data_IF_507455305560
#
_entry.id   IF_507455305560
#
_cell.length_a   1.000
_cell.length_b   1.000
_cell.length_c   1.000
_cell.angle_alpha   90.00
_cell.angle_beta   90.00
_cell.angle_gamma   90.00
#
_symmetry.space_group_name_H-M   'P 1'
#
loop_
_entity.id
_entity.type
_entity.pdbx_description
1 polymer ?
#
# COMPACT_ATOMS: atom_id res chain seq x y z
N UNK A 1 0.73 27.46 -46.40
CA UNK A 1 0.23 27.75 -44.69
C UNK A 1 0.39 26.26 -44.30
N UNK A 2 1.30 25.70 -43.90
CA UNK A 2 0.45 24.44 -43.47
C UNK A 2 0.94 24.18 -41.99
N UNK A 3 -0.61 24.10 -41.20
CA UNK A 3 -0.99 24.17 -39.72
C UNK A 3 -0.32 22.68 -39.35
N UNK A 4 0.96 22.42 -39.15
CA UNK A 4 1.16 20.51 -38.56
C UNK A 4 0.45 20.95 -37.26
N UNK A 5 -0.36 19.96 -37.10
CA UNK A 5 -1.56 19.50 -35.83
C UNK A 5 -0.61 19.29 -34.84
N UNK A 6 0.29 20.38 -33.31
CA UNK A 6 0.79 20.12 -32.83
C UNK A 6 -0.01 18.53 -32.06
N UNK A 7 0.52 17.38 -31.87
CA UNK A 7 0.48 16.16 -31.28
C UNK A 7 0.30 16.59 -29.59
N UNK A 8 -0.46 16.16 -29.09
CA UNK A 8 -0.63 16.66 -27.54
C UNK A 8 0.37 15.08 -27.06
N UNK A 9 1.04 15.78 -26.00
CA UNK A 9 2.04 14.77 -25.16
C UNK A 9 0.80 13.62 -24.71
N UNK A 10 1.18 12.02 -25.48
CA UNK A 10 0.48 10.98 -24.96
C UNK A 10 0.79 10.88 -23.99
N UNK A 11 -0.19 11.12 -23.11
CA UNK A 11 -0.27 10.86 -21.32
C UNK A 11 -0.01 9.13 -21.28
N UNK A 12 1.17 8.54 -20.81
CA UNK A 12 1.49 7.24 -21.02
C UNK A 12 1.44 7.07 -19.37
N UNK A 13 0.26 7.31 -19.17
CA UNK A 13 -0.77 6.98 -18.12
C UNK A 13 -0.50 5.03 -17.99
N UNK A 14 0.24 4.71 -17.41
CA UNK A 14 0.99 3.70 -17.08
C UNK A 14 0.33 3.18 -16.38
N UNK A 15 -0.62 2.17 -16.87
CA UNK A 15 -1.27 0.77 -16.70
C UNK A 15 -0.90 0.21 -15.24
N UNK A 16 -0.91 -0.01 -14.18
CA UNK A 16 -0.93 -0.65 -13.13
C UNK A 16 -0.04 0.37 -11.94
N UNK A 17 -0.16 1.13 -11.87
CA UNK A 17 0.70 2.38 -10.75
C UNK A 17 1.76 2.34 -11.18
N UNK A 18 2.78 2.69 -12.26
CA UNK A 18 3.83 2.49 -12.93
C UNK A 18 4.40 4.21 -13.01
N UNK A 19 4.45 4.68 -11.91
CA UNK A 19 4.60 6.17 -12.03
C UNK A 19 5.96 5.98 -12.17
N UNK A 20 6.45 6.23 -13.46
CA UNK A 20 8.01 6.53 -14.18
C UNK A 20 8.56 7.29 -13.79
N UNK A 21 9.21 7.81 -12.71
CA UNK A 21 10.38 8.72 -12.39
C UNK A 21 11.35 8.62 -13.46
N UNK A 22 11.16 9.74 -14.26
CA UNK A 22 12.38 9.72 -15.47
C UNK A 22 13.53 10.46 -14.92
N UNK A 23 14.73 9.90 -14.12
CA UNK A 23 15.88 10.66 -14.58
C UNK A 23 16.49 10.87 -15.48
N UNK A 24 16.57 11.65 -16.08
CA UNK A 24 17.55 12.10 -17.24
C UNK A 24 17.09 11.65 -18.47
N UNK A 25 16.32 11.34 -18.34
CA UNK A 25 15.22 10.67 -19.62
C UNK A 25 15.53 9.19 -19.71
N UNK A 26 16.67 8.96 -19.23
CA UNK A 26 16.75 7.04 -19.81
C UNK A 26 15.90 6.32 -18.53
N UNK A 27 15.63 4.60 -19.09
CA UNK A 27 15.17 3.88 -17.90
C UNK A 27 16.59 3.40 -17.34
N UNK A 28 16.67 3.58 -16.09
CA UNK A 28 17.36 3.20 -15.03
C UNK A 28 16.66 2.53 -14.05
N UNK A 29 17.15 1.34 -13.61
CA UNK A 29 16.37 1.11 -12.15
C UNK A 29 16.30 2.28 -11.08
N UNK A 30 15.25 2.14 -10.21
CA UNK A 30 14.67 3.22 -9.67
C UNK A 30 15.20 2.92 -8.60
N UNK A 31 15.91 4.21 -7.70
CA UNK A 31 16.53 4.33 -6.49
C UNK A 31 15.50 3.45 -5.02
N UNK A 32 15.97 2.93 -4.55
CA UNK A 32 15.05 2.15 -3.02
C UNK A 32 14.29 3.47 -2.69
N UNK A 33 14.24 4.62 -2.32
CA UNK A 33 13.48 5.51 -1.63
C UNK A 33 12.67 6.13 -3.09
N UNK A 34 12.84 6.00 -4.31
CA UNK A 34 11.93 5.72 -5.22
C UNK A 34 11.00 4.60 -5.22
N UNK A 35 11.23 3.31 -4.97
CA UNK A 35 10.53 2.36 -4.82
C UNK A 35 9.47 1.97 -3.74
N UNK A 36 10.03 2.92 -2.76
CA UNK A 36 9.29 2.82 -1.48
C UNK A 36 7.98 3.92 -1.87
N UNK A 37 8.49 4.82 -2.63
CA UNK A 37 7.30 5.77 -3.04
C UNK A 37 6.61 5.35 -4.36
N UNK A 38 7.01 4.48 -4.65
CA UNK A 38 5.94 3.68 -6.30
C UNK A 38 4.21 3.62 -5.40
N UNK A 39 3.32 3.41 -6.50
CA UNK A 39 2.00 3.23 -6.07
C UNK A 39 2.04 1.16 -6.43
N UNK A 40 2.87 0.89 -7.10
CA UNK A 40 3.17 -0.82 -7.27
C UNK A 40 4.10 -1.38 -6.05
N UNK A 41 4.35 -0.42 -5.09
CA UNK A 41 4.76 -1.05 -3.60
C UNK A 41 4.02 -1.48 -2.79
N UNK A 42 2.40 -1.47 -3.02
CA UNK A 42 1.59 -2.03 -2.29
C UNK A 42 1.18 -2.93 -3.15
N UNK A 43 1.37 -3.46 -4.59
CA UNK A 43 0.87 -4.74 -4.77
C UNK A 43 1.44 -5.88 -4.70
N UNK A 44 0.82 -6.84 -3.98
CA UNK A 44 0.92 -8.36 -4.05
C UNK A 44 1.34 -8.91 -4.93
N UNK A 45 2.27 -9.63 -4.91
CA UNK A 45 2.73 -10.80 -6.10
C UNK A 45 1.56 -11.35 -7.17
N UNK A 46 0.88 -11.63 -6.75
CA UNK A 46 -0.68 -12.13 -7.21
C UNK A 46 -1.81 -11.60 -7.44
N UNK A 47 -1.83 -10.06 -7.07
CA UNK A 47 -2.96 -9.70 -7.28
C UNK A 47 -4.19 -9.94 -5.67
N UNK A 48 -3.33 -11.14 -5.00
CA UNK A 48 -4.39 -11.23 -4.02
C UNK A 48 -4.67 -11.02 -2.78
N UNK A 49 -4.79 -10.49 -1.89
CA UNK A 49 -4.42 -10.16 -0.39
C UNK A 49 -3.51 -11.46 0.03
N UNK A 50 -2.68 -11.60 1.00
CA UNK A 50 -1.64 -12.19 1.28
C UNK A 50 -2.23 -13.07 2.36
N UNK A 51 -1.99 -14.01 2.82
CA UNK A 51 -2.60 -15.43 3.17
C UNK A 51 -3.27 -14.97 4.77
N UNK A 52 -2.13 -14.12 5.22
CA UNK A 52 -2.70 -13.80 6.89
C UNK A 52 -3.39 -12.52 6.49
N UNK A 53 -3.89 -11.70 5.63
CA UNK A 53 -4.75 -11.16 5.71
C UNK A 53 -6.53 -11.57 5.16
N UNK A 54 -6.38 -12.72 4.45
CA UNK A 54 -7.64 -13.47 3.94
C UNK A 54 -7.87 -14.54 5.17
N UNK A 55 -6.89 -14.73 6.26
CA UNK A 55 -7.55 -15.51 7.29
C UNK A 55 -7.71 -14.41 8.13
N UNK A 56 -7.24 -13.31 8.55
CA UNK A 56 -7.98 -12.41 9.57
C UNK A 56 -9.33 -11.99 9.01
N UNK A 57 -9.59 -11.88 7.56
CA UNK A 57 -10.84 -11.58 7.29
C UNK A 57 -11.85 -12.96 7.54
N UNK A 58 -11.39 -13.79 7.03
CA UNK A 58 -12.50 -15.02 7.46
C UNK A 58 -12.53 -14.97 8.75
N UNK A 59 -11.25 -14.40 9.77
CA UNK A 59 -11.71 -14.99 11.67
C UNK A 59 -12.89 -13.48 11.61
N UNK A 60 -12.40 -12.71 11.40
CA UNK A 60 -13.86 -11.41 11.82
C UNK A 60 -15.05 -12.16 10.97
N UNK A 61 -15.30 -12.32 9.58
CA UNK A 61 -16.39 -12.96 9.11
C UNK A 61 -16.86 -13.97 10.25
N UNK A 62 -16.33 -14.79 10.80
CA UNK A 62 -16.64 -15.84 11.61
C UNK A 62 -17.17 -15.25 13.18
N UNK A 63 -16.85 -14.30 13.39
CA UNK A 63 -17.27 -13.09 14.70
C UNK A 63 -15.70 -14.19 15.79
N UNK A 64 -14.87 -13.91 15.10
CA UNK A 64 -13.44 -14.18 15.86
C UNK A 64 -13.16 -12.76 16.29
N UNK A 65 -13.08 -12.82 17.55
CA UNK A 65 -12.72 -11.44 18.31
C UNK A 65 -11.25 -11.72 18.62
N UNK A 66 -10.65 -10.46 18.61
CA UNK A 66 -8.82 -10.33 18.86
C UNK A 66 -8.98 -10.84 20.82
N UNK A 67 -7.89 -11.82 20.99
CA UNK A 67 -8.23 -12.00 22.08
C UNK A 67 -6.35 -11.30 22.74
N UNK A 68 -5.65 -11.14 22.22
CA UNK A 68 -4.93 -10.20 22.80
C UNK A 68 -4.94 -9.60 24.17
N UNK A 69 -4.54 -9.99 25.09
CA UNK A 69 -4.18 -9.16 26.01
C UNK A 69 -4.02 -7.74 26.41
N UNK A 70 -3.58 -7.24 25.14
CA UNK A 70 -3.10 -5.66 25.12
C UNK A 70 -4.30 -4.85 25.45
N UNK A 71 -5.51 -4.62 24.93
CA UNK A 71 -6.80 -4.44 25.27
C UNK A 71 -7.37 -4.69 26.42
N UNK A 72 -7.41 -5.36 26.97
CA UNK A 72 -7.20 -5.57 28.42
C UNK A 72 -6.61 -5.26 29.36
N UNK A 73 -5.41 -5.39 29.28
CA UNK A 73 -4.01 -4.52 30.08
C UNK A 73 -4.15 -3.53 30.28
N UNK A 74 -4.42 -2.66 28.81
CA UNK A 74 -4.52 -1.13 28.64
C UNK A 74 -6.24 -1.21 29.72
N UNK A 75 -7.31 -1.24 29.53
CA UNK A 75 -8.75 -1.18 30.12
C UNK A 75 -8.28 -1.36 32.01
N UNK A 76 -7.78 -2.15 32.21
CA UNK A 76 -7.23 -2.48 33.59
C UNK A 76 -6.64 -1.32 34.57
N UNK A 77 -5.44 -1.06 33.42
CA UNK A 77 -4.63 0.53 33.23
C UNK A 77 -4.92 1.69 33.68
N UNK A 78 -5.72 1.92 33.07
CA UNK A 78 -6.82 3.10 32.68
C UNK A 78 -8.17 3.11 33.64
N UNK A 79 -8.56 1.53 34.21
CA UNK A 79 -9.41 1.73 35.66
C UNK A 79 -8.83 1.66 36.86
N UNK A 80 -7.21 2.06 36.82
CA UNK A 80 -6.60 2.27 38.09
C UNK A 80 -7.05 0.79 38.95
N UNK A 81 -6.88 -0.17 38.43
CA UNK A 81 -7.45 -1.34 39.21
C UNK A 81 -5.85 -1.94 39.33
N UNK A 82 -5.00 -1.45 38.15
CA UNK A 82 -3.21 -1.63 39.02
C UNK A 82 -3.13 -0.39 39.83
N UNK A 83 -3.09 -0.40 41.16
CA UNK A 83 -2.37 0.42 42.05
C UNK A 83 -1.08 -0.49 41.69
N UNK A 84 0.00 0.06 42.26
CA UNK A 84 1.59 -0.67 42.94
C UNK A 84 1.05 -0.54 44.15
#
# INVERSE_FOLDING_TARGET
>A
MNKSSKAAPQKQDAEGGKTKVAQDGEKAPRLPHEHDQSSDSQQTRDGHPPEVGRQAHEDVERGLVDTDRGLEANRVYKSGKISR
#
